data_IF_559819111952
#
_entry.id   IF_559819111952
#
_cell.length_a   1.000
_cell.length_b   1.000
_cell.length_c   1.000
_cell.angle_alpha   90.00
_cell.angle_beta   90.00
_cell.angle_gamma   90.00
#
_symmetry.space_group_name_H-M   'P 1'
#
loop_
_entity.id
_entity.type
_entity.pdbx_description
1 polymer ?
#
# COMPACT_ATOMS: atom_id res chain seq x y z
N UNK A 1 -13.35 -5.83 21.58
CA UNK A 1 -12.06 -4.85 21.40
C UNK A 1 -11.45 -5.22 20.04
N UNK A 2 -11.24 -4.37 19.31
CA UNK A 2 -10.80 -4.17 18.06
C UNK A 2 -9.32 -4.58 18.00
N UNK A 3 -8.90 -5.79 17.80
CA UNK A 3 -7.77 -6.37 17.97
C UNK A 3 -7.15 -6.80 16.27
N UNK A 4 -8.07 -6.79 14.85
CA UNK A 4 -7.80 -7.05 13.70
C UNK A 4 -7.26 -5.66 13.25
N UNK A 5 -6.25 -5.91 12.49
CA UNK A 5 -5.34 -5.07 11.68
C UNK A 5 -5.35 -5.82 9.98
N UNK A 6 -5.40 -4.83 9.23
CA UNK A 6 -5.04 -4.64 8.03
C UNK A 6 -3.48 -4.21 7.42
N UNK A 7 -2.79 -4.86 6.80
CA UNK A 7 -1.33 -4.46 6.51
C UNK A 7 -1.69 -4.57 4.82
N UNK A 8 -1.23 -3.91 3.78
CA UNK A 8 -0.86 -3.37 2.55
C UNK A 8 0.58 -3.30 2.15
N UNK A 9 0.84 -3.94 1.35
CA UNK A 9 2.65 -3.66 0.79
C UNK A 9 2.09 -3.88 -0.46
N UNK A 10 3.08 -3.37 -1.18
CA UNK A 10 3.40 -3.71 -2.74
C UNK A 10 5.30 -3.15 -2.96
N UNK A 11 6.08 -4.31 -3.34
CA UNK A 11 7.21 -4.25 -3.40
C UNK A 11 8.03 -3.65 -4.85
N UNK A 12 9.31 -3.35 -4.55
CA UNK A 12 9.93 -2.81 -6.11
C UNK A 12 10.03 -3.20 -7.40
N UNK A 13 9.35 -4.47 -7.28
CA UNK A 13 8.71 -5.27 -8.64
C UNK A 13 7.57 -4.88 -8.90
N UNK A 14 6.60 -4.15 -8.44
CA UNK A 14 5.42 -3.74 -9.02
C UNK A 14 4.24 -4.67 -9.42
N UNK A 15 4.80 -6.37 -9.06
CA UNK A 15 3.87 -6.90 -9.44
C UNK A 15 2.95 -7.39 -9.27
N UNK A 16 2.34 -7.43 -7.83
CA UNK A 16 1.63 -7.53 -6.68
C UNK A 16 1.36 -6.85 -5.58
N UNK A 17 -0.07 -6.51 -5.77
CA UNK A 17 -0.28 -6.29 -4.16
C UNK A 17 -1.22 -6.53 -3.45
N UNK A 18 -0.18 -6.86 -2.03
CA UNK A 18 -0.03 -8.22 -0.73
C UNK A 18 -0.98 -7.58 0.27
N UNK A 19 -2.12 -8.13 0.48
CA UNK A 19 -2.84 -8.10 2.02
C UNK A 19 -3.43 -8.96 2.58
N UNK A 20 -2.86 -8.37 4.57
CA UNK A 20 -3.31 -9.44 5.18
C UNK A 20 -3.93 -8.98 6.42
N UNK A 21 -4.59 -9.88 6.98
CA UNK A 21 -5.24 -9.65 7.96
C UNK A 21 -4.89 -10.38 9.02
N UNK A 22 -4.61 -9.64 10.44
CA UNK A 22 -3.83 -9.85 11.12
C UNK A 22 -4.53 -10.01 12.91
N UNK A 23 -4.55 -10.77 13.64
CA UNK A 23 -5.02 -10.79 14.89
C UNK A 23 -3.64 -10.24 15.87
N UNK A 24 -3.52 -8.94 16.48
CA UNK A 24 -2.46 -8.72 17.16
C UNK A 24 -3.41 -7.94 18.56
N UNK A 25 -2.72 -9.06 19.27
CA UNK A 25 -2.66 -8.37 20.91
C UNK A 25 -1.58 -8.24 22.22
N UNK A 26 -1.43 -8.31 23.13
CA UNK A 26 -0.34 -8.30 23.98
C UNK A 26 0.46 -9.49 24.19
N UNK A 27 -0.01 -10.64 23.65
CA UNK A 27 0.53 -11.88 23.85
C UNK A 27 1.07 -12.49 22.65
N UNK A 28 0.09 -12.27 21.27
CA UNK A 28 -0.02 -13.05 20.37
C UNK A 28 0.07 -12.34 18.95
N UNK A 29 0.44 -12.73 17.80
CA UNK A 29 0.18 -11.64 16.62
C UNK A 29 -0.21 -13.23 15.55
N UNK A 30 -1.23 -13.09 15.13
CA UNK A 30 -1.45 -14.44 14.34
C UNK A 30 -1.90 -13.57 12.92
N UNK A 31 -1.65 -14.45 11.87
CA UNK A 31 -1.71 -14.07 10.34
C UNK A 31 -3.09 -14.92 10.19
N UNK A 32 -4.29 -13.97 9.68
CA UNK A 32 -6.01 -14.59 9.81
C UNK A 32 -5.93 -14.98 8.27
N UNK A 33 -5.69 -14.03 7.12
CA UNK A 33 -6.41 -13.76 5.78
C UNK A 33 -4.69 -13.66 5.43
N UNK A 34 -4.96 -13.69 3.76
CA UNK A 34 -3.57 -13.30 3.10
C UNK A 34 -4.63 -13.30 1.69
N UNK A 35 -3.72 -12.64 0.86
CA UNK A 35 -4.27 -12.36 -0.40
C UNK A 35 -3.81 -11.63 -1.53
N UNK A 36 -3.31 -11.89 -2.18
CA UNK A 36 -2.54 -10.72 -3.62
C UNK A 36 -3.17 -10.37 -4.41
N UNK A 37 -3.11 -9.27 -5.09
CA UNK A 37 -4.28 -8.44 -5.84
C UNK A 37 -3.16 -8.43 -6.99
N UNK A 38 -3.56 -9.00 -8.28
CA UNK A 38 -3.14 -8.51 -9.48
C UNK A 38 -2.79 -6.15 -9.63
N UNK A 39 -1.23 -6.30 -10.09
CA UNK A 39 -1.18 -4.64 -9.76
C UNK A 39 -2.07 -4.23 -11.17
N UNK A 40 -2.88 -3.07 -11.51
CA UNK A 40 -2.70 -2.55 -12.73
C UNK A 40 -1.97 -2.53 -13.25
N UNK A 41 -1.71 -2.96 -14.65
CA UNK A 41 -0.69 -2.99 -16.20
C UNK A 41 -0.10 -1.54 -15.86
N UNK A 42 -1.74 -0.69 -16.36
CA UNK A 42 -1.04 1.14 -16.39
C UNK A 42 -0.35 1.48 -15.30
N UNK A 43 -0.97 1.41 -14.00
CA UNK A 43 -0.12 1.92 -13.22
C UNK A 43 1.22 1.20 -13.04
N UNK A 44 1.15 0.31 -12.75
CA UNK A 44 2.39 -0.82 -12.54
C UNK A 44 3.63 0.03 -14.04
N UNK A 45 3.07 0.57 -15.55
CA UNK A 45 4.27 0.84 -16.06
C UNK A 45 4.32 2.71 -15.53
N UNK A 46 3.76 3.02 -14.94
CA UNK A 46 4.00 4.24 -14.82
C UNK A 46 4.76 4.31 -13.27
N UNK A 47 4.33 3.57 -12.59
CA UNK A 47 5.38 3.26 -11.67
C UNK A 47 6.92 3.04 -11.91
N UNK A 48 6.95 2.39 -12.81
CA UNK A 48 8.57 1.44 -13.25
C UNK A 48 9.19 2.77 -13.78
N UNK A 49 8.30 3.51 -14.87
CA UNK A 49 9.21 4.29 -15.58
C UNK A 49 9.74 5.89 -14.61
N UNK A 50 8.97 6.07 -13.31
CA UNK A 50 9.33 7.11 -12.59
C UNK A 50 10.26 6.18 -11.67
N UNK A 51 10.24 5.25 -11.44
CA UNK A 51 11.24 4.53 -10.64
C UNK A 51 12.70 4.21 -11.43
N UNK A 52 12.96 4.19 -12.44
CA UNK A 52 14.18 4.00 -13.46
C UNK A 52 14.83 4.90 -14.10
N UNK A 53 13.74 6.14 -14.32
CA UNK A 53 14.42 6.74 -15.06
C UNK A 53 14.66 8.03 -13.50
N UNK A 54 16.09 8.26 -13.84
CA UNK A 54 17.19 9.65 -13.39
C UNK A 54 16.96 10.60 -13.17
N UNK A 55 15.95 10.90 -14.37
CA UNK A 55 15.35 12.24 -14.33
C UNK A 55 15.02 13.07 -13.32
N UNK A 56 14.50 14.35 -13.29
CA UNK A 56 14.04 14.98 -11.82
C UNK A 56 12.35 14.52 -12.17
N UNK A 57 11.44 14.35 -11.41
CA UNK A 57 9.76 14.19 -11.31
C UNK A 57 9.50 15.47 -11.00
N UNK A 58 8.42 16.40 -10.87
CA UNK A 58 8.74 17.03 -10.49
C UNK A 58 7.31 16.67 -9.31
N UNK A 59 7.13 17.52 -7.98
CA UNK A 59 6.11 17.03 -7.03
C UNK A 59 5.05 16.95 -7.53
N UNK A 60 4.20 17.55 -9.11
CA UNK A 60 2.98 17.84 -9.11
C UNK A 60 2.71 15.79 -9.57
N UNK A 61 3.72 15.28 -10.69
CA UNK A 61 3.92 14.02 -11.32
C UNK A 61 3.68 12.74 -10.15
N UNK A 62 4.60 13.08 -8.99
CA UNK A 62 4.54 12.12 -7.95
C UNK A 62 3.47 12.39 -7.00
N UNK A 63 2.79 13.39 -6.63
CA UNK A 63 1.71 13.33 -6.04
C UNK A 63 0.64 13.01 -6.73
N UNK A 64 0.18 13.52 -8.17
CA UNK A 64 -0.46 12.95 -9.34
C UNK A 64 -1.00 11.27 -9.05
N UNK A 65 0.29 10.55 -8.98
CA UNK A 65 0.76 9.17 -9.15
C UNK A 65 0.11 8.60 -7.84
N UNK A 66 0.71 8.99 -6.82
CA UNK A 66 0.56 8.74 -5.01
C UNK A 66 -1.08 8.98 -4.85
N UNK A 67 -1.51 9.87 -5.53
CA UNK A 67 -3.11 9.61 -5.55
C UNK A 67 -3.93 8.35 -6.25
N UNK A 68 -3.34 8.46 -7.39
CA UNK A 68 -4.05 7.23 -8.10
C UNK A 68 -3.76 6.16 -7.59
N UNK A 69 -2.35 5.41 -6.88
CA UNK A 69 -2.36 4.73 -6.15
C UNK A 69 -2.99 4.59 -4.93
N UNK A 70 -3.30 4.79 -4.36
CA UNK A 70 -4.21 5.01 -3.11
C UNK A 70 -5.80 4.87 -3.64
N UNK A 71 -6.16 5.34 -4.62
CA UNK A 71 -7.69 4.61 -4.84
C UNK A 71 -7.33 3.84 -5.02
N UNK A 72 -6.55 2.65 -6.26
CA UNK A 72 -6.15 1.54 -6.51
C UNK A 72 -5.88 0.83 -4.78
N UNK A 73 -5.21 1.27 -3.84
CA UNK A 73 -5.52 0.19 -2.22
C UNK A 73 -6.49 0.39 -1.58
N UNK A 74 -7.47 1.32 -1.72
CA UNK A 74 -8.93 1.13 -1.09
C UNK A 74 -9.56 0.35 -2.05
N UNK A 75 -9.50 0.10 -3.13
CA UNK A 75 -10.00 -0.66 -3.81
C UNK A 75 -9.87 -2.32 -3.34
N UNK A 76 -8.31 -2.40 -3.66
CA UNK A 76 -8.22 -3.57 -3.50
C UNK A 76 -8.50 -4.09 -1.82
N UNK A 77 -8.40 -3.23 -0.91
CA UNK A 77 -8.91 -3.58 0.80
C UNK A 77 -10.38 -3.59 0.75
N UNK A 78 -11.10 -2.78 0.00
CA UNK A 78 -12.36 -3.20 0.03
C UNK A 78 -12.94 -4.44 -0.34
N UNK A 79 -12.22 -4.86 -1.35
CA UNK A 79 -12.46 -6.27 -2.11
C UNK A 79 -11.70 -7.24 -1.02
N UNK A 80 -10.84 -7.04 -0.36
CA UNK A 80 -9.76 -8.30 0.62
C UNK A 80 -11.22 -8.17 1.88
N UNK A 81 -11.70 -7.61 2.00
CA UNK A 81 -12.22 -7.38 3.19
C UNK A 81 -13.41 -8.28 3.03
N UNK A 82 -14.44 -7.80 1.34
CA UNK A 82 -15.52 -8.51 1.54
C UNK A 82 -15.22 -9.91 0.72
N UNK A 83 -14.28 -10.80 0.04
CA UNK A 83 -13.99 -11.13 -0.11
C UNK A 83 -13.56 -12.36 0.86
N UNK A 84 -12.90 -11.91 2.37
CA UNK A 84 -12.33 -12.67 2.75
C UNK A 84 -13.52 -12.45 4.43
N UNK A 85 -14.33 -12.13 3.76
CA UNK A 85 -15.74 -11.59 4.75
C UNK A 85 -15.43 -11.71 6.04
N UNK A 86 -14.81 -10.53 6.42
CA UNK A 86 -13.96 -9.57 7.57
C UNK A 86 -15.19 -8.85 7.85
N UNK A 87 -15.33 -8.26 9.53
CA UNK A 87 -16.72 -7.66 9.95
C UNK A 87 -15.26 -6.30 9.90
N UNK A 88 -16.35 -5.13 9.50
CA UNK A 88 -15.09 -3.95 9.10
C UNK A 88 -15.65 -3.38 10.53
N UNK A 89 -16.06 -4.05 11.93
CA UNK A 89 -16.25 -2.78 12.53
C UNK A 89 -15.28 -3.65 13.85
N UNK A 90 -14.81 -4.88 13.47
CA UNK A 90 -13.48 -5.49 14.59
C UNK A 90 -12.32 -4.97 14.05
N UNK A 91 -12.01 -4.18 12.73
CA UNK A 91 -10.53 -3.32 12.41
C UNK A 91 -10.55 -1.98 12.75
N UNK A 92 -9.36 -2.31 13.77
CA UNK A 92 -8.52 -1.52 14.55
C UNK A 92 -7.82 -0.13 13.31
N UNK A 93 -7.40 -0.65 12.70
CA UNK A 93 -6.13 0.02 11.95
C UNK A 93 -5.72 -0.65 10.15
N UNK A 94 -5.68 0.25 9.23
CA UNK A 94 -5.30 -0.21 8.58
C UNK A 94 -3.43 0.30 7.86
N UNK A 95 -2.62 -0.56 7.89
CA UNK A 95 -1.06 -0.34 8.08
C UNK A 95 -0.86 -0.28 6.05
N UNK A 96 -0.21 1.23 5.95
CA UNK A 96 -0.17 1.06 4.56
C UNK A 96 1.81 1.30 4.29
N UNK A 97 2.57 0.91 3.73
CA UNK A 97 4.27 0.94 3.60
C UNK A 97 4.05 1.66 2.51
N UNK A 98 3.16 2.01 1.43
CA UNK A 98 2.86 2.22 0.05
C UNK A 98 4.09 1.61 -0.59
N UNK A 99 4.30 2.47 -1.89
CA UNK A 99 4.99 2.11 -2.92
C UNK A 99 6.64 2.53 -3.42
N UNK A 100 7.60 2.10 -3.19
CA UNK A 100 8.87 2.17 -3.37
C UNK A 100 9.23 2.45 -4.12
N UNK A 101 9.21 4.00 -5.07
CA UNK A 101 9.61 4.73 -6.04
C UNK A 101 11.12 4.93 -5.97
N UNK A 102 11.93 5.34 -5.02
CA UNK A 102 13.07 5.51 -4.71
C UNK A 102 14.04 4.88 -3.58
N UNK A 103 14.91 4.18 -3.56
CA UNK A 103 15.80 3.88 -2.37
C UNK A 103 17.35 4.24 -2.46
N UNK A 104 17.84 5.16 -1.41
CA UNK A 104 19.09 5.53 -1.72
C UNK A 104 19.71 5.66 -0.45
N UNK A 105 19.88 4.03 -0.04
CA UNK A 105 20.67 4.27 1.28
C UNK A 105 22.27 4.54 1.55
N UNK A 106 22.94 4.56 0.60
CA UNK A 106 24.60 4.73 0.75
C UNK A 106 24.74 6.05 -0.05
N UNK A 107 24.25 6.75 -0.18
CA UNK A 107 23.94 8.25 -0.79
C UNK A 107 24.81 9.58 0.72
N UNK A 108 25.26 10.49 0.51
CA UNK A 108 25.42 11.06 1.30
C UNK A 108 24.45 11.13 2.13
N UNK A 109 23.43 11.93 1.64
CA UNK A 109 22.30 12.16 2.14
C UNK A 109 21.18 11.04 1.99
N UNK A 110 21.32 10.17 2.52
CA UNK A 110 20.38 8.88 2.48
C UNK A 110 19.32 9.20 2.17
N UNK A 111 18.37 8.37 1.36
CA UNK A 111 16.49 8.92 1.31
C UNK A 111 16.05 7.51 0.53
N UNK A 112 14.60 7.73 0.63
CA UNK A 112 13.45 6.92 0.45
C UNK A 112 12.55 7.10 0.57
N UNK A 113 12.19 7.37 -1.21
CA UNK A 113 10.66 7.60 -1.03
C UNK A 113 8.89 6.60 -1.76
N UNK A 114 8.28 6.45 -0.71
CA UNK A 114 7.57 5.94 -1.04
C UNK A 114 6.26 6.60 -1.26
N UNK A 115 5.00 6.46 -2.28
CA UNK A 115 3.91 6.71 -2.58
C UNK A 115 2.82 5.95 -2.14
N UNK A 116 1.66 6.46 -2.19
CA UNK A 116 0.50 5.62 -1.79
C UNK A 116 -0.08 6.70 -0.67
N UNK A 117 -1.24 7.42 -1.32
CA UNK A 117 -1.66 8.73 -0.23
C UNK A 117 -2.59 7.97 1.33
N UNK A 118 -1.97 8.00 1.95
CA UNK A 118 -3.01 7.55 3.00
C UNK A 118 -4.09 8.08 3.72
N UNK A 119 -4.57 9.14 3.45
CA UNK A 119 -5.85 10.76 3.64
C UNK A 119 -6.31 9.33 3.21
N UNK A 120 -6.14 9.41 1.38
CA UNK A 120 -7.09 8.89 0.42
C UNK A 120 -7.46 7.41 0.73
N UNK A 121 -6.56 6.68 0.90
CA UNK A 121 -6.80 5.30 1.08
C UNK A 121 -8.22 5.63 2.90
N UNK A 122 -7.92 6.11 3.48
CA UNK A 122 -8.37 6.35 4.84
C UNK A 122 -10.03 7.15 4.16
N UNK A 123 -10.06 7.70 3.81
CA UNK A 123 -11.28 8.81 3.18
C UNK A 123 -11.87 7.41 2.43
N UNK A 124 -11.91 6.51 1.56
CA UNK A 124 -12.30 5.85 0.31
C UNK A 124 -12.82 4.45 1.42
N UNK A 125 -11.88 4.04 2.14
CA UNK A 125 -12.02 2.77 2.83
C UNK A 125 -12.96 2.85 4.35
N UNK A 126 -13.08 4.14 4.73
CA UNK A 126 -13.74 4.41 6.23
C UNK A 126 -13.11 4.02 7.30
#
# INVERSE_FOLDING_TARGET
MKNHFIGIMTGTSVDAIDIAELFINKEECKLLNAQSFQFPEKMRNKILEISRNKAVHDNFQISSLSDELAYIYAESIDAFIYESNIDRECINAVGIHGQTISHKPDEINPSSIQIGNGEIVAKETG
#
